data_IF_103141831834
#
_entry.id   IF_103141831834
#
_cell.length_a   1.000
_cell.length_b   1.000
_cell.length_c   1.000
_cell.angle_alpha   90.00
_cell.angle_beta   90.00
_cell.angle_gamma   90.00
#
_symmetry.space_group_name_H-M   'P 1'
#
loop_
_entity.id
_entity.type
_entity.pdbx_description
1 polymer ?
#
# COMPACT_ATOMS: atom_id res chain seq x y z
N UNK A 1 25.74 -14.73 5.24
CA UNK A 1 25.56 -13.54 5.81
C UNK A 1 24.61 -12.57 4.25
N UNK A 2 24.06 -12.08 4.86
CA UNK A 2 22.70 -11.00 4.16
C UNK A 2 23.46 -10.46 3.60
N UNK A 3 23.31 -9.51 1.72
CA UNK A 3 24.14 -9.11 1.98
C UNK A 3 22.60 -7.96 0.71
N UNK A 4 22.92 -6.22 0.71
CA UNK A 4 22.10 -5.28 -0.07
C UNK A 4 20.81 -5.01 0.64
N UNK A 5 20.87 -5.14 1.89
CA UNK A 5 19.99 -4.74 2.95
C UNK A 5 20.20 -3.56 3.69
N UNK A 6 19.42 -2.47 4.17
CA UNK A 6 19.72 -1.55 4.88
C UNK A 6 19.34 -2.20 6.57
N UNK A 7 20.80 -1.29 7.07
CA UNK A 7 20.53 -1.71 8.70
C UNK A 7 20.38 -0.39 9.16
N UNK A 8 19.46 -0.37 10.34
CA UNK A 8 18.52 0.60 11.23
C UNK A 8 18.65 0.21 12.89
N UNK A 9 18.12 1.45 13.31
CA UNK A 9 18.00 1.38 15.05
C UNK A 9 16.25 1.47 15.08
N UNK A 10 15.27 1.89 13.72
CA UNK A 10 14.43 1.80 13.90
C UNK A 10 13.49 -0.30 13.99
N UNK A 11 13.00 0.03 15.40
CA UNK A 11 12.88 -1.04 16.11
C UNK A 11 11.48 -1.77 15.57
N UNK A 12 11.03 -2.84 14.35
CA UNK A 12 10.34 -3.65 14.22
C UNK A 12 10.44 -5.21 14.75
N UNK A 13 8.93 -5.47 15.45
CA UNK A 13 8.63 -6.54 16.14
C UNK A 13 8.38 -7.92 15.42
N UNK A 14 8.62 -9.12 15.62
CA UNK A 14 8.01 -10.29 15.21
C UNK A 14 6.47 -10.50 14.39
N UNK A 15 6.27 -10.00 13.31
CA UNK A 15 5.15 -10.05 12.64
C UNK A 15 5.33 -8.72 11.79
N UNK A 16 6.34 -7.60 11.73
CA UNK A 16 5.68 -6.03 10.67
C UNK A 16 6.75 -6.49 9.62
N UNK A 17 7.21 -8.16 9.14
CA UNK A 17 7.58 -7.96 8.16
C UNK A 17 6.73 -7.33 6.73
N UNK A 18 6.92 -7.31 6.03
CA UNK A 18 6.65 -6.03 5.13
C UNK A 18 5.74 -4.87 5.01
N UNK A 19 6.21 -4.45 6.13
CA UNK A 19 5.94 -2.83 6.84
C UNK A 19 6.73 -1.79 6.14
N UNK A 20 5.96 -0.56 5.86
CA UNK A 20 6.95 0.59 5.03
C UNK A 20 8.16 1.44 5.63
N UNK A 21 9.04 1.37 5.32
CA UNK A 21 10.46 2.36 5.71
C UNK A 21 10.66 3.63 5.18
N UNK A 22 9.89 4.41 5.95
CA UNK A 22 9.65 6.02 5.83
C UNK A 22 11.10 7.08 6.28
N UNK A 23 11.48 7.66 5.58
CA UNK A 23 12.50 8.88 6.18
C UNK A 23 12.00 10.10 5.79
N UNK A 24 11.29 11.10 6.69
CA UNK A 24 10.63 12.01 6.04
C UNK A 24 9.80 11.91 5.13
N UNK A 25 9.85 12.40 3.71
CA UNK A 25 9.14 12.41 2.24
C UNK A 25 9.60 11.20 1.76
N UNK A 26 10.52 10.41 1.99
CA UNK A 26 11.07 9.29 0.96
C UNK A 26 10.73 7.91 1.49
N UNK A 27 10.10 7.45 0.58
CA UNK A 27 10.15 6.14 1.08
C UNK A 27 11.29 5.34 0.67
N UNK A 28 11.78 4.59 1.77
CA UNK A 28 13.54 3.97 1.91
C UNK A 28 13.77 2.44 1.48
N UNK A 29 12.07 1.62 1.96
CA UNK A 29 12.14 0.35 1.42
C UNK A 29 11.10 -0.41 2.54
N UNK A 30 11.38 -1.45 3.03
CA UNK A 30 10.45 -2.68 3.37
C UNK A 30 10.88 -3.51 4.12
N UNK A 31 10.45 -3.65 5.32
CA UNK A 31 10.85 -4.31 6.40
C UNK A 31 11.19 -5.80 5.98
N UNK A 32 12.31 -6.34 6.29
CA UNK A 32 12.37 -7.79 5.75
C UNK A 32 12.05 -8.76 7.32
N UNK A 33 12.83 -8.05 7.96
CA UNK A 33 12.52 -8.52 9.24
C UNK A 33 13.96 -8.23 10.08
N UNK A 34 14.14 -9.09 11.72
CA UNK A 34 15.00 -8.27 12.66
C UNK A 34 15.56 -9.33 13.22
N UNK A 35 16.05 -8.97 14.68
CA UNK A 35 17.16 -9.58 15.50
C UNK A 35 16.96 -9.13 17.02
N UNK A 36 16.61 -9.34 18.17
CA UNK A 36 16.27 -8.33 19.14
C UNK A 36 14.65 -8.32 19.40
N UNK A 37 14.62 -6.99 20.35
CA UNK A 37 12.94 -6.91 20.38
C UNK A 37 13.32 -5.39 21.22
N UNK A 38 12.46 -4.45 21.07
CA UNK A 38 12.42 -2.89 21.44
C UNK A 38 12.22 -2.29 22.20
N UNK A 39 12.44 -3.07 23.33
CA UNK A 39 12.83 -3.07 24.87
C UNK A 39 14.10 -3.05 25.24
N UNK A 40 15.10 -3.67 24.52
CA UNK A 40 16.39 -4.38 24.75
C UNK A 40 17.72 -3.88 23.69
N UNK A 41 16.97 -3.61 22.55
CA UNK A 41 17.47 -3.03 21.35
C UNK A 41 17.42 -4.01 20.26
N UNK A 42 17.08 -3.82 19.31
CA UNK A 42 16.67 -4.61 17.65
C UNK A 42 17.42 -4.08 16.97
N UNK A 43 17.87 -4.88 16.14
CA UNK A 43 18.19 -4.93 14.14
C UNK A 43 17.31 -4.93 13.79
N UNK A 44 16.64 -4.02 12.80
CA UNK A 44 15.83 -4.20 11.89
C UNK A 44 16.78 -4.00 10.52
N UNK A 45 15.94 -5.12 9.51
CA UNK A 45 16.58 -5.09 8.18
C UNK A 45 15.59 -4.60 7.41
N UNK A 46 15.87 -3.82 6.31
CA UNK A 46 14.84 -3.45 5.22
C UNK A 46 15.24 -3.55 3.41
N UNK A 47 14.59 -3.88 3.03
CA UNK A 47 14.65 -4.26 1.30
C UNK A 47 14.69 -2.96 0.81
N UNK A 48 15.73 -2.38 -0.07
CA UNK A 48 15.53 -1.07 -0.39
C UNK A 48 14.99 -0.76 -1.33
N UNK A 49 13.87 0.22 -1.40
CA UNK A 49 12.54 0.25 -2.62
C UNK A 49 12.70 0.01 -3.77
N UNK A 50 14.02 0.94 -4.55
CA UNK A 50 14.72 1.31 -5.44
C UNK A 50 14.87 -0.76 -6.49
N UNK A 51 15.25 -1.25 -5.95
CA UNK A 51 15.26 -3.15 -6.35
C UNK A 51 13.66 -3.26 -6.02
N UNK A 52 13.07 -2.95 -5.80
CA UNK A 52 11.66 -3.76 -6.23
C UNK A 52 11.01 -3.18 -7.08
N UNK A 53 11.13 -1.44 -7.22
CA UNK A 53 10.80 -0.77 -8.26
C UNK A 53 11.23 -0.78 -9.51
N UNK A 54 12.68 -1.42 -9.57
CA UNK A 54 13.74 -1.94 -10.75
C UNK A 54 13.52 -3.28 -10.91
N UNK A 55 12.89 -4.35 -10.18
CA UNK A 55 12.76 -5.57 -10.46
C UNK A 55 11.17 -5.46 -11.44
N UNK A 56 10.20 -4.71 -11.02
CA UNK A 56 8.93 -5.00 -11.33
C UNK A 56 8.76 -3.90 -12.31
N UNK A 57 9.36 -2.95 -12.72
CA UNK A 57 9.51 -2.00 -13.82
C UNK A 57 8.11 -0.86 -13.36
N UNK A 58 7.81 -0.69 -11.79
CA UNK A 58 7.15 0.03 -11.01
C UNK A 58 7.84 1.67 -11.02
N UNK A 59 7.06 2.58 -10.85
CA UNK A 59 7.10 3.87 -10.37
C UNK A 59 6.36 3.79 -8.92
N UNK A 60 7.05 4.40 -8.04
CA UNK A 60 6.61 5.11 -6.55
C UNK A 60 5.97 6.67 -6.87
N UNK A 61 4.31 6.84 -6.63
CA UNK A 61 3.62 7.33 -6.86
C UNK A 61 3.58 7.85 -5.56
N UNK A 62 3.49 9.27 -5.34
CA UNK A 62 3.39 10.25 -3.88
C UNK A 62 3.09 11.16 -4.27
N UNK A 63 2.06 12.08 -3.64
CA UNK A 63 1.18 13.06 -4.10
C UNK A 63 1.60 14.27 -4.37
N UNK A 64 3.49 14.01 -4.65
CA UNK A 64 4.02 15.56 -4.51
C UNK A 64 5.41 15.49 -5.49
N UNK A 65 5.64 15.45 -6.70
CA UNK A 65 6.41 15.72 -7.89
C UNK A 65 6.96 14.37 -8.57
N UNK A 66 6.90 14.73 -10.15
CA UNK A 66 7.69 14.51 -10.86
C UNK A 66 7.12 13.26 -11.77
N UNK A 67 7.17 13.29 -12.93
CA UNK A 67 6.19 12.42 -14.12
C UNK A 67 6.68 11.14 -14.10
N UNK A 68 5.86 10.22 -13.43
CA UNK A 68 5.82 8.48 -13.33
C UNK A 68 6.11 8.16 -14.88
N UNK A 69 6.48 6.72 -15.49
CA UNK A 69 6.38 6.06 -16.46
C UNK A 69 4.59 6.24 -16.61
N UNK A 70 5.29 6.33 -17.64
CA UNK A 70 3.56 6.04 -19.19
C UNK A 70 3.28 4.58 -18.77
N UNK A 71 2.38 3.83 -17.78
CA UNK A 71 1.41 3.27 -17.53
C UNK A 71 0.41 4.91 -17.23
N UNK A 72 -0.29 4.66 -18.38
CA UNK A 72 -1.49 5.75 -17.94
C UNK A 72 -2.97 4.55 -17.38
N UNK A 73 -2.79 4.52 -15.95
CA UNK A 73 -3.94 4.56 -15.36
C UNK A 73 -4.78 6.17 -15.86
N UNK A 74 -5.80 5.71 -17.06
CA UNK A 74 -6.35 6.93 -16.69
C UNK A 74 -7.11 7.47 -15.41
N UNK A 75 -6.66 8.89 -15.39
CA UNK A 75 -6.63 9.61 -13.66
C UNK A 75 -7.70 9.97 -14.25
N UNK A 76 -9.45 9.77 -13.89
CA UNK A 76 -10.80 10.09 -13.63
C UNK A 76 -10.78 10.16 -12.30
N UNK A 77 -10.17 11.17 -12.10
CA UNK A 77 -10.18 11.83 -10.60
C UNK A 77 -11.58 12.59 -10.92
N UNK A 78 -12.50 11.83 -10.65
CA UNK A 78 -14.06 12.06 -10.60
C UNK A 78 -14.46 11.30 -9.72
N UNK A 79 -14.72 11.36 -8.83
CA UNK A 79 -15.29 10.58 -7.28
C UNK A 79 -16.67 10.34 -7.94
N UNK A 80 -16.53 8.54 -8.45
CA UNK A 80 -17.28 7.81 -8.72
C UNK A 80 -18.50 7.29 -7.91
N UNK A 81 -19.48 8.30 -7.09
CA UNK A 81 -20.23 7.81 -6.95
C UNK A 81 -20.66 7.16 -7.88
N UNK A 82 -20.32 5.65 -8.02
CA UNK A 82 -21.05 4.85 -9.17
C UNK A 82 -20.52 3.22 -8.81
N UNK A 83 -20.88 2.60 -9.33
CA UNK A 83 -21.15 1.18 -9.67
C UNK A 83 -19.48 0.52 -9.00
N UNK A 84 -19.46 -0.03 -8.83
CA UNK A 84 -18.19 -0.98 -8.32
C UNK A 84 -17.36 -1.66 -9.19
N UNK A 85 -15.88 -1.61 -9.42
CA UNK A 85 -15.68 -2.15 -10.49
C UNK A 85 -14.57 -2.76 -10.10
N UNK A 86 -14.00 -4.07 -10.60
CA UNK A 86 -12.53 -4.55 -10.52
C UNK A 86 -11.49 -3.56 -11.33
N UNK A 87 -10.25 -3.74 -10.32
CA UNK A 87 -9.17 -2.97 -11.07
C UNK A 87 -8.59 -1.25 -10.86
N UNK A 88 -10.33 -1.38 -9.91
CA UNK A 88 -10.28 0.34 -9.44
C UNK A 88 -9.67 0.63 -8.32
N UNK A 89 -9.03 1.79 -8.26
CA UNK A 89 -8.37 2.30 -6.68
C UNK A 89 -9.44 2.52 -6.15
N UNK A 90 -9.85 3.26 -5.13
CA UNK A 90 -10.39 3.00 -3.93
C UNK A 90 -9.75 3.96 -2.71
N UNK A 91 -10.11 4.80 -2.67
CA UNK A 91 -9.50 5.53 -1.76
C UNK A 91 -10.48 5.43 -0.19
N UNK A 92 -10.04 5.64 0.96
CA UNK A 92 -10.34 5.01 2.27
C UNK A 92 -11.88 6.73 2.40
N UNK A 93 -12.99 6.42 2.64
CA UNK A 93 -14.13 7.13 2.24
C UNK A 93 -14.74 7.62 0.94
N UNK A 94 -14.07 6.35 -0.10
CA UNK A 94 -14.59 6.37 -1.35
C UNK A 94 -16.39 5.80 -0.95
N UNK A 95 -17.25 6.11 -2.12
CA UNK A 95 -18.74 5.42 -1.89
C UNK A 95 -19.21 4.82 -3.35
N UNK A 96 -19.40 3.54 -2.85
CA UNK A 96 -19.96 2.91 -4.46
C UNK A 96 -20.94 2.37 -4.00
N UNK A 97 -21.89 1.68 -5.94
CA UNK A 97 -22.56 1.00 -5.20
C UNK A 97 -22.45 -0.55 -6.50
N UNK A 98 -22.72 -1.47 -5.47
CA UNK A 98 -22.84 -2.57 -5.94
C UNK A 98 -23.71 -3.31 -5.92
N UNK A 99 -24.44 -4.21 -6.22
CA UNK A 99 -26.16 -5.11 -6.22
C UNK A 99 -27.61 -3.65 -5.53
N UNK A 100 -27.52 -3.02 -5.57
CA UNK A 100 -28.57 -1.69 -5.81
C UNK A 100 -28.05 -0.94 -4.18
N UNK A 101 -27.01 -1.63 -3.23
CA UNK A 101 -26.59 -0.76 -2.15
C UNK A 101 -25.49 -0.15 -2.94
N UNK A 102 -25.59 0.80 -1.67
CA UNK A 102 -24.48 1.63 -1.57
C UNK A 102 -22.94 1.15 -0.09
N UNK A 103 -21.98 1.51 -0.42
CA UNK A 103 -20.94 0.91 0.11
C UNK A 103 -19.35 1.63 0.56
N UNK A 104 -19.43 2.38 1.65
CA UNK A 104 -18.17 3.03 2.04
C UNK A 104 -17.09 2.52 2.12
N UNK A 105 -15.76 2.43 1.27
CA UNK A 105 -14.36 2.42 1.45
C UNK A 105 -13.83 2.62 3.03
N UNK A 106 -13.65 1.83 3.56
CA UNK A 106 -12.77 1.97 4.89
C UNK A 106 -11.64 2.05 4.79
N UNK A 107 -10.76 1.10 3.99
CA UNK A 107 -9.12 1.28 3.56
C UNK A 107 -8.94 1.35 2.46
N UNK A 108 -8.32 2.46 1.93
CA UNK A 108 -7.78 2.45 0.74
C UNK A 108 -7.03 1.36 -0.07
N UNK A 109 -7.35 1.05 -1.21
CA UNK A 109 -6.92 -0.25 -1.95
C UNK A 109 -7.35 0.09 -3.70
N UNK A 110 -6.69 -1.19 -4.50
CA UNK A 110 -7.30 -1.67 -5.68
C UNK A 110 -7.96 -2.46 -5.39
N UNK A 111 -8.98 -2.51 -5.76
CA UNK A 111 -10.42 -3.50 -5.89
C UNK A 111 -10.06 -4.48 -6.95
N UNK A 112 -10.11 -5.92 -6.42
CA UNK A 112 -9.86 -7.11 -7.06
C UNK A 112 -11.02 -7.96 -7.32
N UNK A 113 -11.17 -8.54 -8.59
CA UNK A 113 -12.01 -9.88 -8.58
C UNK A 113 -12.03 -10.22 -7.15
N UNK A 114 -13.58 -10.88 -6.38
CA UNK A 114 -13.82 -11.35 -5.35
C UNK A 114 -13.54 -10.78 -4.32
N UNK A 115 -13.10 -9.19 -4.25
CA UNK A 115 -13.56 -8.20 -3.34
C UNK A 115 -14.68 -7.18 -3.36
N UNK A 116 -15.16 -8.14 -3.96
CA UNK A 116 -16.78 -7.23 -4.01
C UNK A 116 -16.82 -6.75 -2.76
N UNK A 117 -17.83 -5.52 -2.30
CA UNK A 117 -17.99 -4.75 -1.37
C UNK A 117 -19.05 -5.49 -0.30
N UNK A 118 -19.65 -6.63 -0.70
CA UNK A 118 -20.48 -7.88 0.24
C UNK A 118 -19.42 -8.85 1.02
N UNK A 119 -18.26 -9.09 0.24
CA UNK A 119 -17.53 -9.60 0.50
C UNK A 119 -16.29 -9.73 1.09
N UNK A 120 -15.84 -8.73 1.32
CA UNK A 120 -14.94 -7.93 2.19
C UNK A 120 -15.11 -6.97 2.89
N UNK A 121 -16.32 -6.90 4.27
CA UNK A 121 -16.36 -6.20 5.05
C UNK A 121 -15.31 -5.21 6.04
N UNK A 122 -14.06 -5.88 6.19
CA UNK A 122 -12.85 -5.05 5.88
C UNK A 122 -12.11 -3.74 5.32
N UNK A 123 -12.92 -4.17 3.98
CA UNK A 123 -12.70 -2.97 3.28
C UNK A 123 -13.59 -1.93 3.11
N UNK A 124 -15.06 -2.84 3.18
CA UNK A 124 -16.15 -1.72 2.68
C UNK A 124 -17.59 -1.57 3.80
N UNK A 125 -17.66 -0.90 4.15
CA UNK A 125 -18.95 -0.69 4.74
C UNK A 125 -20.51 -0.37 4.16
N UNK A 126 -21.13 -0.83 4.27
CA UNK A 126 -22.91 -0.90 3.74
C UNK A 126 -23.32 0.31 4.49
N UNK A 127 -24.06 1.60 3.49
CA UNK A 127 -24.56 2.75 3.81
C UNK A 127 -25.83 2.94 3.21
#
# INVERSE_FOLDING_TARGET
>A
TVSGVTRTNVCAEPGDSGGSFISGDQAQGVTSGGSGNCSSGGTTYFQPVNEILSTYGLTLATQGGGPGPTSTPTVTSTPPGGTWAAGTTYATGATVTYGGSTYRCLQGHTAQTGWEPPNVPALWQAI
#
